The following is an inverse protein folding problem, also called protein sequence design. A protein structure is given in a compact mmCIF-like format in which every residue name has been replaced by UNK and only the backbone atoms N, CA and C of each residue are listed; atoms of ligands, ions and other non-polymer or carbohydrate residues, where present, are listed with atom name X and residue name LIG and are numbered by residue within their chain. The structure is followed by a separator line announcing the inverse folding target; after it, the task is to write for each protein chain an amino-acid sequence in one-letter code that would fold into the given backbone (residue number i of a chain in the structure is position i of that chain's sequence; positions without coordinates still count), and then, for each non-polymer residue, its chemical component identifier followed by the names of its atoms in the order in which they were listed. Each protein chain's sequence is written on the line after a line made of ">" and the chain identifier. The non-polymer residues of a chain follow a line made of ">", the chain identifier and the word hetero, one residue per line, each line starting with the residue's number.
data_IF_026868502942
#
_entry.id   IF_026868502942
#
_cell.length_a   1.000
_cell.length_b   1.000
_cell.length_c   1.000
_cell.angle_alpha   90.00
_cell.angle_beta   90.00
_cell.angle_gamma   90.00
#
_symmetry.space_group_name_H-M   'P 1'
#
loop_
_entity.id
_entity.type
_entity.pdbx_description
1 polymer ?
#
# COMPACT_ATOMS: atom_id res chain seq x y z
N UNK A 1 -41.32 46.07 -17.76
CA UNK A 1 -40.78 45.28 -18.96
C UNK A 1 -41.88 44.97 -20.10
N UNK A 2 -41.64 44.64 -21.48
CA UNK A 2 -42.20 44.29 -22.29
C UNK A 2 -42.02 42.95 -22.04
N UNK A 3 -43.15 42.40 -22.56
CA UNK A 3 -43.56 40.56 -22.83
C UNK A 3 -42.17 40.03 -23.18
N UNK A 4 -41.65 40.51 -24.49
CA UNK A 4 -40.58 40.16 -25.08
C UNK A 4 -38.85 40.29 -23.79
N UNK A 5 -38.91 40.95 -23.09
CA UNK A 5 -37.65 41.19 -22.00
C UNK A 5 -38.14 39.69 -20.87
N UNK A 6 -39.13 38.82 -20.42
CA UNK A 6 -39.96 38.34 -19.80
C UNK A 6 -39.53 36.63 -20.58
N UNK A 7 -39.59 36.76 -22.48
CA UNK A 7 -39.62 35.53 -22.40
C UNK A 7 -37.65 35.28 -22.91
N UNK A 8 -37.03 36.36 -23.23
CA UNK A 8 -35.47 36.54 -23.20
C UNK A 8 -34.72 35.62 -21.53
N UNK A 9 -35.34 36.06 -20.63
CA UNK A 9 -34.92 35.73 -19.59
C UNK A 9 -35.26 34.40 -19.13
N UNK A 10 -36.26 33.89 -19.22
CA UNK A 10 -36.75 31.94 -19.58
C UNK A 10 -36.00 31.60 -20.64
N UNK A 11 -35.31 31.86 -21.31
CA UNK A 11 -34.70 31.63 -22.69
C UNK A 11 -33.25 31.30 -21.83
N UNK A 12 -32.82 32.67 -20.95
CA UNK A 12 -31.25 32.37 -20.73
C UNK A 12 -31.38 31.64 -19.37
N UNK A 13 -32.30 31.58 -18.73
CA UNK A 13 -32.23 30.77 -17.28
C UNK A 13 -32.10 29.21 -17.94
N UNK A 14 -33.18 28.40 -18.73
CA UNK A 14 -33.13 27.40 -19.62
C UNK A 14 -31.33 26.96 -20.22
N UNK A 15 -31.16 27.87 -21.13
CA UNK A 15 -29.62 27.68 -21.06
C UNK A 15 -28.98 27.33 -20.11
N UNK A 16 -28.87 28.09 -19.07
CA UNK A 16 -27.55 28.19 -17.90
C UNK A 16 -28.17 27.08 -17.22
N UNK A 17 -29.23 26.30 -17.26
CA UNK A 17 -29.83 25.26 -16.30
C UNK A 17 -29.55 23.75 -17.25
N UNK A 18 -29.52 23.91 -18.50
CA UNK A 18 -28.63 23.18 -19.32
C UNK A 18 -27.47 22.99 -19.70
N UNK A 19 -26.29 24.06 -19.27
CA UNK A 19 -24.87 24.21 -19.14
C UNK A 19 -24.74 23.23 -17.83
N UNK A 20 -25.33 23.66 -16.54
CA UNK A 20 -25.28 23.35 -15.55
C UNK A 20 -25.27 21.79 -15.37
N UNK A 21 -26.15 20.87 -16.15
CA UNK A 21 -26.46 19.69 -16.09
C UNK A 21 -25.33 18.92 -16.92
N UNK A 22 -24.74 19.31 -18.14
CA UNK A 22 -23.81 19.03 -18.94
C UNK A 22 -22.85 19.17 -18.46
N UNK A 23 -22.41 20.46 -17.38
CA UNK A 23 -20.93 20.42 -16.52
C UNK A 23 -20.70 19.08 -15.45
N UNK A 24 -22.32 18.90 -15.53
CA UNK A 24 -22.27 18.01 -14.02
C UNK A 24 -22.12 16.46 -14.57
N UNK A 25 -22.54 16.30 -15.60
CA UNK A 25 -22.38 15.10 -16.23
C UNK A 25 -20.72 14.76 -16.65
N UNK A 26 -20.20 15.40 -17.07
CA UNK A 26 -19.02 15.96 -17.78
C UNK A 26 -17.90 15.39 -16.55
N UNK A 27 -17.89 16.24 -15.44
CA UNK A 27 -17.68 16.28 -13.99
C UNK A 27 -17.66 14.74 -13.40
N UNK A 28 -18.99 14.18 -13.40
CA UNK A 28 -19.25 12.67 -12.87
C UNK A 28 -18.30 12.14 -13.74
N UNK A 29 -18.36 11.88 -15.32
CA UNK A 29 -17.44 11.08 -16.05
C UNK A 29 -15.83 11.09 -16.27
N UNK A 30 -15.94 11.93 -15.55
CA UNK A 30 -14.04 12.97 -15.35
C UNK A 30 -13.97 12.10 -13.97
N UNK A 31 -14.60 11.79 -13.32
CA UNK A 31 -14.54 11.58 -11.32
C UNK A 31 -14.38 10.01 -11.81
N UNK A 32 -15.47 9.43 -12.44
CA UNK A 32 -15.60 7.91 -12.77
C UNK A 32 -14.25 7.36 -13.12
N UNK A 33 -13.53 8.04 -14.44
CA UNK A 33 -12.63 7.67 -15.08
C UNK A 33 -11.07 8.01 -14.15
N UNK A 34 -11.25 8.82 -13.26
CA UNK A 34 -10.16 8.93 -12.45
C UNK A 34 -10.05 7.73 -11.64
N UNK A 35 -11.56 7.51 -10.98
CA UNK A 35 -11.51 6.81 -10.05
C UNK A 35 -11.51 5.20 -10.81
N UNK A 36 -11.42 4.68 -11.61
CA UNK A 36 -10.92 3.94 -12.43
C UNK A 36 -9.27 3.66 -12.41
N UNK A 37 -8.89 4.40 -12.67
CA UNK A 37 -7.29 4.72 -13.26
C UNK A 37 -6.64 4.41 -11.86
N UNK A 38 -7.30 5.31 -10.57
CA UNK A 38 -6.92 4.81 -9.30
C UNK A 38 -6.68 3.32 -8.19
N UNK A 39 -8.16 2.87 -8.97
CA UNK A 39 -8.38 1.27 -8.78
C UNK A 39 -7.40 0.56 -9.68
N UNK A 40 -6.97 0.98 -10.17
CA UNK A 40 -6.02 0.08 -10.90
C UNK A 40 -4.66 -0.22 -11.23
N UNK A 41 -4.30 1.86 -10.40
CA UNK A 41 -2.95 1.61 -9.91
C UNK A 41 -2.70 1.27 -8.57
N UNK A 42 -4.08 0.63 -7.86
CA UNK A 42 -3.97 0.47 -6.50
C UNK A 42 -3.66 -0.51 -6.69
N UNK A 43 -4.81 -1.48 -7.56
CA UNK A 43 -4.57 -3.07 -7.69
C UNK A 43 -3.08 -3.45 -8.40
N UNK A 44 -2.67 -3.03 -9.27
CA UNK A 44 -1.22 -3.00 -9.59
C UNK A 44 -0.30 -3.19 -8.69
N UNK A 45 -0.61 -2.30 -7.67
CA UNK A 45 0.67 -2.14 -6.59
C UNK A 45 0.22 -3.14 -5.49
N UNK A 46 -0.88 -3.12 -5.16
CA UNK A 46 -1.14 -4.26 -4.53
C UNK A 46 -0.60 -6.00 -4.86
N UNK A 47 -0.83 -6.40 -5.98
CA UNK A 47 -0.58 -7.32 -6.37
C UNK A 47 1.23 -7.45 -6.65
N UNK A 48 2.02 -6.46 -6.94
CA UNK A 48 3.23 -6.38 -6.58
C UNK A 48 3.80 -6.88 -5.45
N UNK A 49 3.10 -5.62 -4.29
CA UNK A 49 3.31 -6.09 -3.16
C UNK A 49 3.37 -7.44 -2.20
N UNK A 50 2.28 -7.74 -2.55
CA UNK A 50 1.96 -9.34 -2.62
C UNK A 50 2.94 -10.58 -3.05
N UNK A 51 3.34 -10.27 -4.34
CA UNK A 51 4.28 -11.13 -5.13
C UNK A 51 5.26 -11.58 -4.39
N UNK A 52 6.06 -9.77 -4.00
CA UNK A 52 6.99 -9.58 -3.15
C UNK A 52 7.44 -10.60 -2.00
N UNK A 53 5.97 -10.20 -1.75
CA UNK A 53 5.98 -10.69 0.08
C UNK A 53 6.35 -12.18 -0.14
N UNK A 54 5.33 -13.18 -0.89
CA UNK A 54 5.48 -14.50 -1.16
C UNK A 54 6.64 -14.85 -1.72
N UNK A 55 7.41 -14.01 -2.39
CA UNK A 55 8.80 -14.60 -2.75
C UNK A 55 9.70 -14.63 -1.75
N UNK A 56 9.35 -13.98 -0.66
CA UNK A 56 10.40 -13.64 0.26
C UNK A 56 10.01 -14.97 1.26
N UNK A 57 8.44 -15.17 1.10
CA UNK A 57 8.31 -16.16 2.04
C UNK A 57 9.02 -17.63 1.54
N UNK A 58 9.04 -17.92 0.66
CA UNK A 58 9.49 -19.37 -0.73
C UNK A 58 10.53 -19.29 0.16
N UNK A 59 11.38 -18.50 1.03
CA UNK A 59 12.97 -18.29 0.99
C UNK A 59 12.99 -18.67 3.00
N UNK A 60 12.46 -18.74 3.62
CA UNK A 60 11.95 -19.07 4.69
C UNK A 60 12.40 -20.45 5.11
N UNK A 61 12.26 -21.51 4.03
CA UNK A 61 12.95 -22.64 4.44
C UNK A 61 14.46 -22.98 4.45
N UNK A 62 15.38 -21.95 4.16
CA UNK A 62 16.91 -21.93 3.90
C UNK A 62 17.70 -21.29 5.18
N UNK A 63 18.82 -21.52 5.68
CA UNK A 63 19.09 -20.78 6.68
C UNK A 63 19.64 -19.39 6.60
N UNK A 64 19.53 -18.71 7.62
CA UNK A 64 20.28 -16.78 6.93
C UNK A 64 22.02 -17.07 6.12
N UNK A 65 21.54 -16.24 4.99
CA UNK A 65 22.74 -16.38 4.17
C UNK A 65 22.61 -14.72 3.59
N UNK A 66 24.13 -14.23 3.34
CA UNK A 66 24.41 -13.63 2.44
C UNK A 66 23.68 -12.96 1.29
N UNK A 67 23.60 -14.05 0.36
CA UNK A 67 22.81 -13.42 -0.92
C UNK A 67 21.53 -13.78 -0.50
N UNK A 68 20.84 -14.16 0.00
CA UNK A 68 19.54 -14.45 0.56
C UNK A 68 19.02 -12.87 1.13
N UNK A 69 19.81 -12.72 2.28
CA UNK A 69 19.57 -11.50 2.99
C UNK A 69 19.62 -10.54 1.54
N UNK A 70 20.47 -10.13 0.56
CA UNK A 70 20.40 -9.36 0.12
C UNK A 70 18.98 -9.20 -1.14
N UNK A 71 18.28 -10.61 -1.80
CA UNK A 71 17.57 -10.84 -2.23
C UNK A 71 16.21 -10.35 -1.74
N UNK A 72 15.92 -10.63 -0.46
CA UNK A 72 15.16 -10.19 0.70
C UNK A 72 14.76 -8.54 0.55
N UNK A 73 16.20 -8.48 0.89
CA UNK A 73 16.20 -6.40 0.77
C UNK A 73 16.11 -6.05 -0.93
N UNK A 74 16.21 -6.82 -1.63
CA UNK A 74 15.92 -6.42 -3.13
C UNK A 74 14.29 -6.00 -3.00
N UNK A 75 13.73 -7.07 -2.67
CA UNK A 75 12.01 -7.48 -2.80
C UNK A 75 11.74 -6.48 -1.68
N UNK A 76 11.97 -6.37 -0.48
CA UNK A 76 11.29 -5.56 0.11
C UNK A 76 11.89 -3.76 0.16
N UNK A 77 12.75 -3.56 -0.94
CA UNK A 77 12.63 -2.37 -1.60
C UNK A 77 11.69 -1.78 -2.38
N UNK A 78 11.47 -3.11 -3.19
CA UNK A 78 10.43 -2.76 -4.56
C UNK A 78 8.98 -2.85 -3.28
N UNK A 79 9.19 -3.78 -2.48
CA UNK A 79 7.42 -3.57 -1.22
C UNK A 79 7.29 -1.72 -1.41
N UNK A 80 8.37 -1.28 -0.42
CA UNK A 80 8.53 0.16 -0.17
C UNK A 80 8.16 1.20 -1.27
N UNK A 81 8.41 0.96 -2.64
CA UNK A 81 8.48 1.64 -3.86
C UNK A 81 6.48 1.65 -4.08
N UNK A 82 6.11 0.25 -4.15
CA UNK A 82 4.70 -0.20 -4.28
C UNK A 82 3.75 0.49 -2.81
N UNK A 83 4.38 0.01 -2.21
CA UNK A 83 3.23 0.45 -0.66
C UNK A 83 3.59 2.23 -0.54
N UNK A 84 4.38 3.16 -1.06
CA UNK A 84 4.25 4.67 -1.37
C UNK A 84 2.91 4.68 -2.27
N UNK A 85 3.06 3.89 -3.36
CA UNK A 85 1.97 4.47 -4.51
C UNK A 85 0.75 3.87 -3.85
N UNK A 86 0.42 2.32 -3.13
CA UNK A 86 -1.02 2.25 -2.38
C UNK A 86 -1.38 3.19 -1.56
N UNK A 87 -0.48 3.91 -0.78
CA UNK A 87 -0.86 4.20 0.31
C UNK A 87 -1.38 5.78 -0.26
N UNK A 88 -0.64 6.19 -1.23
CA UNK A 88 -1.59 7.43 -2.18
C UNK A 88 -2.43 7.13 -2.59
N UNK A 89 -2.61 6.16 -3.17
CA UNK A 89 -4.55 6.28 -3.75
C UNK A 89 -5.22 6.20 -2.75
N UNK A 90 -4.90 5.30 -1.34
CA UNK A 90 -5.59 5.37 -0.32
C UNK A 90 -5.88 6.41 0.44
N UNK A 91 -5.37 7.69 0.71
CA UNK A 91 -4.89 8.66 1.28
C UNK A 91 -4.97 8.20 2.87
N UNK A 92 -3.95 7.33 2.66
CA UNK A 92 -3.57 6.37 3.60
C UNK A 92 -2.09 5.75 3.95
N UNK A 93 -1.47 6.04 5.09
CA UNK A 93 0.35 5.64 5.38
C UNK A 93 -0.37 4.53 6.45
N UNK A 94 -0.53 3.34 5.33
CA UNK A 94 -0.72 2.15 6.13
C UNK A 94 0.68 0.67 5.73
N UNK A 95 0.70 0.78 4.53
CA UNK A 95 1.61 -0.32 4.24
C UNK A 95 3.06 0.48 4.47
N UNK A 96 3.44 1.62 3.62
CA UNK A 96 4.76 2.00 3.51
C UNK A 96 5.86 1.89 4.70
N UNK A 97 4.86 2.66 5.66
CA UNK A 97 5.73 2.39 7.03
C UNK A 97 5.89 1.19 7.38
N UNK A 98 5.37 -0.18 6.98
CA UNK A 98 5.73 -1.24 7.14
C UNK A 98 6.62 -1.84 6.68
N UNK A 99 6.85 -1.75 5.23
CA UNK A 99 7.89 -1.76 4.70
C UNK A 99 9.41 -1.00 4.53
N UNK A 100 9.23 -0.08 5.13
CA UNK A 100 10.27 0.91 5.65
C UNK A 100 11.23 -0.12 6.72
N UNK A 101 9.93 -0.22 8.04
CA UNK A 101 10.47 -0.71 8.96
C UNK A 101 11.28 -2.18 8.76
N UNK A 102 10.44 -2.99 7.80
CA UNK A 102 11.23 -4.07 7.30
C UNK A 102 12.80 -4.03 6.63
N UNK A 103 12.62 -3.18 5.34
CA UNK A 103 13.68 -2.71 5.17
C UNK A 103 14.86 -2.16 6.15
N UNK A 104 14.64 -1.41 7.24
CA UNK A 104 15.50 -1.02 8.00
C UNK A 104 15.92 -2.46 8.87
N UNK A 105 15.13 -3.54 9.29
CA UNK A 105 15.46 -4.85 9.90
C UNK A 105 16.22 -5.22 8.85
N UNK A 106 16.62 -5.21 7.80
CA UNK A 106 16.93 -5.81 6.72
C UNK A 106 18.69 -5.26 6.69
N UNK A 107 18.64 -4.02 6.46
CA UNK A 107 19.75 -2.98 6.40
C UNK A 107 20.69 -3.22 7.87
N UNK A 108 19.80 -3.29 8.70
CA UNK A 108 20.51 -3.57 10.00
C UNK A 108 21.58 -5.29 10.43
N UNK A 109 20.68 -6.19 9.61
CA UNK A 109 21.53 -7.46 9.54
C UNK A 109 22.36 -7.29 8.43
N UNK A 110 22.13 -7.01 7.36
CA UNK A 110 23.64 -6.58 6.53
C UNK A 110 24.54 -5.73 7.88
N UNK A 111 24.56 -4.64 7.83
CA UNK A 111 25.54 -4.11 8.43
C UNK A 111 26.53 -4.72 9.67
N UNK A 112 25.50 -5.28 10.61
CA UNK A 112 26.19 -6.31 11.92
C UNK A 112 26.87 -7.36 11.06
N UNK A 113 26.61 -7.94 9.97
CA UNK A 113 27.38 -8.92 9.28
C UNK A 113 28.78 -8.14 8.36
N UNK A 114 28.36 -7.34 7.80
CA UNK A 114 29.40 -6.28 7.26
C UNK A 114 30.25 -5.96 8.40
N UNK A 115 30.21 -5.78 9.92
CA UNK A 115 31.29 -5.29 10.96
C UNK A 115 31.42 -6.94 11.60
N UNK A 116 31.00 -7.82 11.67
CA UNK A 116 31.25 -9.31 12.42
C UNK A 116 32.41 -10.24 11.74
N UNK A 117 31.87 -10.04 10.43
CA UNK A 117 32.37 -11.32 9.34
C UNK A 117 30.80 -12.43 8.81
N UNK A 118 30.07 -12.62 10.31
CA UNK A 118 29.43 -13.81 10.77
C UNK A 118 27.71 -13.40 10.99
N UNK A 119 26.60 -13.91 10.93
CA UNK A 119 25.66 -13.64 10.98
C UNK A 119 25.42 -14.36 12.93
N UNK A 120 24.44 -13.26 13.26
CA UNK A 120 24.52 -13.09 15.06
C UNK A 120 23.13 -13.92 15.65
N UNK A 121 23.17 -14.21 16.73
CA UNK A 121 21.49 -14.70 16.84
C UNK A 121 20.39 -13.18 16.60
N UNK A 122 21.10 -12.30 17.62
CA UNK A 122 19.69 -11.31 16.99
C UNK A 122 19.54 -10.78 15.59
N UNK A 123 20.87 -11.17 14.75
CA UNK A 123 20.20 -11.21 12.92
C UNK A 123 19.37 -12.31 12.70
N UNK A 124 19.07 -13.40 13.60
CA UNK A 124 18.57 -14.53 13.17
C UNK A 124 17.31 -14.02 13.49
N UNK A 125 16.99 -13.47 14.93
CA UNK A 125 15.97 -13.07 15.29
C UNK A 125 15.26 -12.01 14.55
N UNK A 126 15.97 -11.26 13.89
CA UNK A 126 15.43 -9.68 13.02
C UNK A 126 14.57 -10.47 11.84
N UNK A 127 15.45 -11.62 11.08
CA UNK A 127 15.00 -12.40 9.91
C UNK A 127 14.20 -13.14 9.94
N UNK A 128 13.88 -13.62 10.85
CA UNK A 128 12.28 -14.69 11.72
C UNK A 128 11.50 -13.25 11.93
N UNK A 129 11.53 -12.21 12.39
CA UNK A 129 10.71 -11.20 12.13
C UNK A 129 10.42 -10.69 10.81
N UNK A 130 11.37 -10.63 10.00
CA UNK A 130 10.83 -10.09 8.35
C UNK A 130 9.54 -11.44 8.09
N UNK A 131 10.04 -12.47 8.23
CA UNK A 131 9.27 -13.69 7.66
C UNK A 131 8.03 -13.77 8.38
N UNK A 132 7.75 -13.80 9.57
CA UNK A 132 6.70 -13.58 10.14
C UNK A 132 5.44 -12.51 9.89
N UNK A 133 6.20 -11.33 10.01
CA UNK A 133 5.29 -9.93 9.62
C UNK A 133 5.44 -9.75 8.20
N UNK A 134 5.88 -10.64 7.40
CA UNK A 134 5.43 -10.69 5.53
C UNK A 134 4.10 -11.73 5.16
N UNK A 135 4.30 -12.88 6.31
CA UNK A 135 3.31 -13.97 6.55
C UNK A 135 2.20 -13.15 7.12
N UNK A 136 1.96 -12.15 8.03
CA UNK A 136 0.59 -11.41 9.02
C UNK A 136 0.20 -10.31 7.88
N UNK A 137 1.20 -9.97 7.04
CA UNK A 137 0.99 -9.20 6.16
C UNK A 137 0.21 -9.03 4.75
N UNK A 138 0.55 -10.44 4.47
CA UNK A 138 -0.78 -11.01 3.40
C UNK A 138 -1.93 -10.79 3.48
N UNK A 139 -2.09 -11.38 4.66
CA UNK A 139 -3.30 -12.09 5.63
C UNK A 139 -4.42 -10.52 5.63
N UNK A 140 -3.51 -9.93 6.43
CA UNK A 140 -4.36 -7.92 6.69
C UNK A 140 -4.39 -7.47 5.38
N UNK A 141 -3.64 -7.82 4.31
CA UNK A 141 -4.03 -6.63 2.75
C UNK A 141 -5.01 -7.62 2.33
N UNK A 142 -5.17 -8.92 1.95
CA UNK A 142 -6.49 -9.48 1.58
C UNK A 142 -7.95 -8.67 2.37
N UNK A 143 -7.84 -8.68 3.82
CA UNK A 143 -9.06 -7.88 4.49
C UNK A 143 -9.17 -7.01 4.24
N UNK A 144 -8.02 -5.74 4.57
CA UNK A 144 -8.32 -4.63 3.96
C UNK A 144 -8.13 -3.71 2.52
N UNK A 145 -7.71 -4.04 1.65
CA UNK A 145 -7.76 -3.60 0.45
C UNK A 145 -8.61 -4.22 -0.41
N UNK A 146 -9.03 -5.39 -0.27
CA UNK A 146 -10.03 -6.64 -1.20
C UNK A 146 -11.67 -6.54 -0.70
N UNK A 147 -12.33 -6.09 -1.80
CA UNK A 147 -13.37 -6.91 -1.58
C UNK A 147 -13.87 -8.12 -0.95
N UNK A 148 -14.85 -8.27 0.04
CA UNK A 148 -14.94 -9.67 0.80
C UNK A 148 -15.32 -10.11 -0.62
N UNK A 149 -15.09 -11.80 -0.78
CA UNK A 149 -15.34 -13.22 -1.71
C UNK A 149 -14.44 -12.66 -3.14
N UNK A 150 -13.64 -11.52 -3.47
CA UNK A 150 -12.76 -11.04 -4.80
C UNK A 150 -11.61 -11.85 -4.55
N UNK A 151 -11.49 -12.75 -5.67
CA UNK A 151 -9.90 -13.65 -5.59
C UNK A 151 -8.78 -12.20 -5.72
N UNK A 152 -7.65 -12.58 -4.48
CA UNK A 152 -6.79 -12.05 -4.40
C UNK A 152 -6.10 -11.31 -5.99
N UNK A 153 -6.01 -10.00 -6.23
CA UNK A 153 -5.74 -9.43 -7.34
C UNK A 153 -6.83 -8.70 -8.04
N UNK A 154 -8.09 -9.35 -8.02
CA UNK A 154 -8.87 -8.57 -8.42
C UNK A 154 -9.79 -7.51 -8.68
N UNK A 155 -10.61 -7.11 -7.55
CA UNK A 155 -11.49 -6.28 -7.09
C UNK A 155 -10.44 -5.27 -5.93
N UNK A 156 -10.40 -4.14 -5.67
CA UNK A 156 -9.68 -3.39 -4.76
C UNK A 156 -10.78 -2.12 -4.55
N UNK A 157 -10.44 -1.88 -2.98
CA UNK A 157 -11.50 -0.55 -2.64
C UNK A 157 -10.21 0.56 -2.55
N UNK A 158 -10.87 1.59 -3.11
CA UNK A 158 -10.38 2.74 -2.43
C UNK A 158 -10.31 3.60 -0.94
N UNK A 159 -12.08 2.69 -0.60
CA UNK A 159 -12.46 3.38 0.79
C UNK A 159 -12.20 2.07 1.72
N UNK A 160 -10.91 2.16 2.53
CA UNK A 160 -10.38 1.31 3.29
C UNK A 160 -11.23 1.92 4.78
N UNK A 161 -12.06 0.90 5.14
CA UNK A 161 -12.61 1.12 6.65
C UNK A 161 -12.23 0.23 7.87
N UNK A 162 -11.55 -0.75 7.83
CA UNK A 162 -11.20 -1.81 8.67
C UNK A 162 -9.51 -1.92 8.46
N UNK A 163 -8.98 -0.90 9.13
CA UNK A 163 -7.15 -0.83 9.16
C UNK A 163 -6.56 -1.03 10.44
N UNK A 164 -7.37 -1.62 11.26
CA UNK A 164 -6.62 -1.69 12.72
C UNK A 164 -5.62 -3.01 13.15
N UNK A 165 -5.45 -3.97 11.95
CA UNK A 165 -4.73 -4.78 12.19
C UNK A 165 -3.45 -4.33 11.51
N UNK A 166 -3.39 -3.21 10.56
CA UNK A 166 -2.44 -2.60 10.03
C UNK A 166 -1.56 -1.99 10.74
N UNK A 167 -2.37 -1.15 11.45
CA UNK A 167 -1.83 -0.33 12.85
C UNK A 167 -1.34 -0.96 13.78
N UNK A 168 -1.98 -2.02 14.31
CA UNK A 168 -1.32 -2.86 15.14
C UNK A 168 0.09 -3.57 14.64
N UNK A 169 0.13 -4.06 13.61
CA UNK A 169 1.35 -4.73 12.92
C UNK A 169 3.09 -3.56 13.12
N UNK A 170 2.17 -2.30 12.45
CA UNK A 170 3.17 -0.97 12.44
C UNK A 170 3.26 -0.45 13.91
N UNK A 171 2.92 -1.04 14.37
CA UNK A 171 2.90 -0.23 15.88
C UNK A 171 4.28 -1.47 16.96
N UNK A 172 3.83 -2.85 16.41
CA UNK A 172 4.34 -3.74 17.12
C UNK A 172 5.74 -3.76 16.69
N UNK A 173 6.32 -3.75 14.97
CA UNK A 173 7.34 -3.39 14.36
C UNK A 173 8.44 -2.40 14.52
N UNK A 174 7.77 -1.19 14.85
CA UNK A 174 7.87 -0.01 15.32
C UNK A 174 8.99 -0.43 17.20
N UNK A 175 8.06 -1.20 18.27
CA UNK A 175 8.84 -1.37 19.33
C UNK A 175 9.79 -2.48 18.97
N UNK A 176 9.74 -3.38 18.25
CA UNK A 176 10.91 -4.76 17.94
C UNK A 176 12.01 -3.84 17.50
N UNK A 177 11.84 -2.85 16.79
CA UNK A 177 13.37 -1.92 16.06
C UNK A 177 13.64 -1.37 17.25
N UNK A 178 12.82 -0.51 18.05
CA UNK A 178 13.44 -0.10 18.68
C UNK A 178 14.54 -1.06 20.10
N UNK A 179 13.71 -2.26 20.07
CA UNK A 179 14.47 -2.98 21.32
C UNK A 179 15.77 -3.40 20.80
N UNK A 180 16.17 -3.25 19.20
CA UNK A 180 17.34 -3.53 18.76
C UNK A 180 18.17 -2.33 18.70
N UNK A 181 17.52 -1.86 18.33
CA UNK A 181 18.56 -0.24 19.12
C UNK A 181 19.16 0.25 20.29
N UNK A 182 18.64 -0.27 21.15
CA UNK A 182 18.91 0.05 22.28
C UNK A 182 20.16 -0.91 23.23
N UNK A 183 20.06 -2.24 22.39
CA UNK A 183 21.24 -2.71 22.73
C UNK A 183 22.37 -3.14 22.43
#
# INVERSE_FOLDING_TARGET
>A
MSKSAKWVWVWIVALIVVCTVVVLEHQKRMEQGARMTLESVLGTSLAQIWSHYTDILELKSMPLHEARLAEVRLKLAAIEAYSRTADKAVHSSLLNPIAEKMLTLSDSIRDSYAENGRFLEADEDKYALIMRDSEALLSLMSEVYYLPESQEGAEVTLNISNYDGLVALNKRLGQDLHGYSVK
#
